data_IF_729783665641
#
_entry.id   IF_729783665641
#
_cell.length_a   1.000
_cell.length_b   1.000
_cell.length_c   1.000
_cell.angle_alpha   90.00
_cell.angle_beta   90.00
_cell.angle_gamma   90.00
#
_symmetry.space_group_name_H-M   'P 1'
#
loop_
_entity.id
_entity.type
_entity.pdbx_description
1 polymer ?
#
# COMPACT_ATOMS: atom_id res chain seq x y z
N UNK A 1 -27.15 8.09 1.71
CA UNK A 1 -26.41 7.80 0.59
C UNK A 1 -25.20 6.54 0.86
N UNK A 2 -25.60 5.96 0.09
CA UNK A 2 -25.36 4.03 0.15
C UNK A 2 -23.73 3.74 0.08
N UNK A 3 -23.04 3.00 0.75
CA UNK A 3 -21.55 2.92 0.88
C UNK A 3 -21.68 1.80 -0.67
N UNK A 4 -20.67 1.73 -1.41
CA UNK A 4 -20.32 1.11 -2.96
C UNK A 4 -20.81 -0.26 -2.22
N UNK A 5 -21.39 -1.25 -3.01
CA UNK A 5 -21.49 -2.44 -2.89
C UNK A 5 -20.33 -3.53 -2.34
N UNK A 6 -19.80 -4.18 -1.59
CA UNK A 6 -18.93 -4.57 -1.10
C UNK A 6 -18.10 -4.10 -0.11
N UNK A 7 -18.05 -2.83 0.75
CA UNK A 7 -17.61 -2.42 1.74
C UNK A 7 -18.41 -2.66 2.88
N UNK A 8 -18.00 -3.94 3.94
CA UNK A 8 -18.63 -3.79 4.78
C UNK A 8 -18.22 -3.17 6.19
N UNK A 9 -17.58 -2.03 6.16
CA UNK A 9 -17.66 -1.26 7.17
C UNK A 9 -15.99 -0.06 7.26
N UNK A 10 -16.26 0.74 8.01
CA UNK A 10 -15.16 1.79 7.84
C UNK A 10 -13.45 0.85 8.28
N UNK A 11 -13.85 0.33 9.98
CA UNK A 11 -12.84 -0.38 10.20
C UNK A 11 -12.18 -1.46 9.57
N UNK A 12 -13.15 -2.40 8.68
CA UNK A 12 -12.68 -3.10 7.62
C UNK A 12 -11.70 -2.62 7.17
N UNK A 13 -12.10 -1.39 5.91
CA UNK A 13 -11.31 -0.58 5.57
C UNK A 13 -9.79 -0.25 5.77
N UNK A 14 -9.77 0.46 7.09
CA UNK A 14 -8.92 0.37 7.98
C UNK A 14 -7.95 -0.45 7.70
N UNK A 15 -8.69 -1.67 8.76
CA UNK A 15 -7.90 -2.93 8.79
C UNK A 15 -7.16 -2.90 7.39
N UNK A 16 -8.09 -3.13 5.97
CA UNK A 16 -7.31 -3.31 4.72
C UNK A 16 -5.99 -2.60 4.60
N UNK A 17 -6.20 -1.24 4.73
CA UNK A 17 -5.08 -0.19 4.43
C UNK A 17 -3.95 -0.35 5.13
N UNK A 18 -4.04 -0.69 6.62
CA UNK A 18 -2.87 -1.31 7.65
C UNK A 18 -2.00 -2.16 7.44
N UNK A 19 -2.81 -3.65 6.56
CA UNK A 19 -2.42 -4.65 6.06
C UNK A 19 -1.39 -4.55 4.94
N UNK A 20 -2.34 -3.61 3.65
CA UNK A 20 -1.40 -2.92 2.59
C UNK A 20 -0.28 -2.23 3.34
N UNK A 21 0.10 -1.28 4.16
CA UNK A 21 0.88 -0.96 4.58
C UNK A 21 2.13 -1.61 5.11
N UNK A 22 1.74 -2.85 5.81
CA UNK A 22 2.70 -4.02 6.33
C UNK A 22 3.64 -4.59 5.40
N UNK A 23 2.65 -5.14 4.46
CA UNK A 23 2.85 -6.15 3.01
C UNK A 23 3.84 -5.09 2.19
N UNK A 24 3.44 -3.80 2.17
CA UNK A 24 4.65 -2.68 1.43
C UNK A 24 5.77 -2.83 1.87
N UNK A 25 5.88 -2.63 3.70
CA UNK A 25 6.97 -2.57 4.31
C UNK A 25 8.20 -3.93 4.17
N UNK A 26 7.55 -4.93 4.13
CA UNK A 26 8.06 -6.20 3.89
C UNK A 26 8.72 -6.54 2.34
N UNK A 27 7.64 -5.89 1.66
CA UNK A 27 8.15 -5.99 0.24
C UNK A 27 9.56 -5.37 0.22
N UNK A 28 9.34 -4.23 0.77
CA UNK A 28 10.53 -2.54 0.33
C UNK A 28 11.60 -3.49 1.20
N UNK A 29 11.99 -4.72 2.56
CA UNK A 29 12.69 -4.96 2.72
C UNK A 29 13.09 -5.91 2.08
N UNK A 30 12.84 -6.52 1.14
CA UNK A 30 13.60 -8.18 0.30
C UNK A 30 14.31 -7.14 -0.80
N UNK A 31 14.79 -6.12 -0.37
CA UNK A 31 15.76 -5.45 -1.30
C UNK A 31 16.96 -6.30 -1.21
N UNK A 32 17.75 -6.74 -3.09
CA UNK A 32 18.81 -7.23 -2.60
C UNK A 32 19.51 -5.85 -2.32
N UNK A 33 21.25 -5.94 -1.52
CA UNK A 33 21.42 -4.77 -0.92
C UNK A 33 23.23 -5.23 -1.33
N UNK A 34 23.49 -6.98 -1.55
CA UNK A 34 24.86 -7.03 -2.48
C UNK A 34 24.61 -7.85 -3.95
N UNK A 35 25.88 -7.19 -4.50
CA UNK A 35 25.68 -8.44 -5.62
C UNK A 35 26.12 -9.56 -5.14
N UNK A 36 25.13 -10.55 -5.38
CA UNK A 36 25.75 -11.80 -5.59
C UNK A 36 26.86 -12.67 -7.16
N UNK A 37 27.77 -12.13 -6.69
CA UNK A 37 28.93 -12.53 -7.44
C UNK A 37 29.27 -13.85 -7.27
N UNK A 38 29.31 -15.20 -8.76
CA UNK A 38 29.87 -16.12 -9.30
C UNK A 38 31.31 -16.06 -8.75
N UNK A 39 32.04 -16.89 -8.44
CA UNK A 39 33.01 -17.15 -8.40
C UNK A 39 33.76 -17.72 -9.65
N UNK A 40 34.13 -16.88 -10.51
CA UNK A 40 34.14 -16.85 -12.03
C UNK A 40 35.46 -17.53 -12.66
N UNK A 41 35.32 -18.62 -11.91
CA UNK A 41 36.13 -20.07 -12.37
C UNK A 41 35.80 -20.93 -13.57
N UNK A 42 34.57 -20.33 -13.76
CA UNK A 42 33.97 -21.35 -15.50
C UNK A 42 33.30 -20.09 -16.37
N UNK A 43 32.80 -20.36 -17.41
CA UNK A 43 32.15 -19.72 -18.50
C UNK A 43 30.64 -18.85 -18.26
N UNK A 44 30.16 -20.29 -17.06
CA UNK A 44 29.07 -20.03 -17.20
C UNK A 44 28.90 -18.58 -15.54
N UNK A 45 30.18 -18.78 -15.15
CA UNK A 45 30.28 -17.54 -13.52
C UNK A 45 30.46 -16.18 -14.48
N UNK A 46 31.47 -16.36 -15.46
CA UNK A 46 31.66 -15.51 -16.16
C UNK A 46 30.37 -14.59 -17.06
N UNK A 47 29.73 -15.54 -17.67
CA UNK A 47 27.98 -15.05 -17.92
C UNK A 47 26.92 -14.59 -16.92
N UNK A 48 27.38 -15.20 -15.85
CA UNK A 48 26.50 -14.72 -14.69
C UNK A 48 26.65 -13.38 -13.96
N UNK A 49 28.34 -13.24 -13.69
CA UNK A 49 28.93 -11.96 -13.31
C UNK A 49 28.10 -10.63 -14.40
N UNK A 50 28.05 -10.83 -15.80
CA UNK A 50 27.57 -10.44 -16.86
C UNK A 50 26.24 -9.47 -16.29
N UNK A 51 25.28 -10.64 -16.45
CA UNK A 51 23.89 -10.55 -16.47
C UNK A 51 23.50 -10.10 -15.33
N UNK A 52 24.38 -10.79 -14.47
CA UNK A 52 23.40 -10.57 -12.79
C UNK A 52 23.34 -9.05 -12.54
N UNK A 53 24.27 -8.22 -12.57
CA UNK A 53 23.77 -7.13 -12.35
C UNK A 53 22.62 -6.08 -12.80
N UNK A 54 22.28 -6.43 -14.22
CA UNK A 54 20.88 -5.85 -14.65
C UNK A 54 19.62 -6.73 -14.28
N UNK A 55 20.12 -7.78 -13.94
CA UNK A 55 18.79 -8.31 -13.56
C UNK A 55 18.15 -8.06 -11.67
N UNK A 56 19.39 -8.01 -11.09
CA UNK A 56 19.45 -7.76 -9.44
C UNK A 56 18.79 -5.77 -9.87
N UNK A 57 19.37 -5.31 -10.22
CA UNK A 57 18.66 -3.83 -10.81
C UNK A 57 17.29 -3.71 -11.17
N UNK A 58 17.41 -4.70 -12.01
CA UNK A 58 15.69 -4.51 -12.31
C UNK A 58 14.60 -5.34 -11.33
N UNK A 59 14.67 -6.43 -10.18
CA UNK A 59 14.70 -6.76 -9.51
C UNK A 59 14.04 -5.52 -8.17
N UNK A 60 15.07 -4.71 -8.10
CA UNK A 60 15.04 -3.88 -6.87
C UNK A 60 14.39 -3.02 -7.11
N UNK A 61 13.98 -2.81 -8.42
CA UNK A 61 13.20 -1.18 -9.07
C UNK A 61 12.09 -2.35 -8.76
N UNK A 62 11.59 -3.20 -9.26
CA UNK A 62 10.28 -3.66 -9.17
C UNK A 62 9.67 -4.34 -7.68
N UNK A 63 11.05 -4.04 -7.00
CA UNK A 63 10.26 -4.24 -5.54
C UNK A 63 10.18 -2.91 -5.21
N UNK A 64 10.44 -2.30 -5.03
CA UNK A 64 10.23 -0.54 -5.15
C UNK A 64 9.06 -0.11 -5.90
N UNK A 65 8.70 -0.01 -7.11
CA UNK A 65 7.42 -0.01 -7.72
C UNK A 65 6.44 -0.35 -7.43
N UNK A 66 6.45 -1.70 -6.50
CA UNK A 66 5.53 -2.27 -6.25
C UNK A 66 5.11 -2.18 -4.80
N UNK A 67 6.38 -1.68 -3.76
CA UNK A 67 5.87 -1.39 -2.56
C UNK A 67 5.46 -0.08 -2.48
N UNK A 68 5.79 1.02 -3.04
CA UNK A 68 5.11 2.11 -3.53
C UNK A 68 3.54 2.34 -3.97
N UNK A 69 3.59 1.20 -5.04
CA UNK A 69 2.25 0.90 -5.38
C UNK A 69 1.36 0.82 -4.31
N UNK A 70 1.41 -0.12 -3.51
CA UNK A 70 1.04 -0.79 -2.23
C UNK A 70 0.84 0.25 -1.22
N UNK A 71 1.83 1.44 -0.92
CA UNK A 71 1.50 2.44 -0.23
C UNK A 71 0.94 3.24 -0.45
N UNK A 72 1.09 3.79 -1.43
CA UNK A 72 -0.11 4.66 -2.47
C UNK A 72 -1.54 4.25 -2.23
N UNK A 73 -2.05 2.75 -2.39
CA UNK A 73 -3.45 2.26 -2.41
C UNK A 73 -3.98 2.29 -0.83
N UNK A 74 -3.10 1.92 0.24
CA UNK A 74 -2.90 2.39 1.45
C UNK A 74 -3.91 3.44 1.47
N UNK A 75 -2.76 4.68 1.50
CA UNK A 75 -2.72 5.76 1.82
C UNK A 75 -4.42 6.65 1.18
N UNK A 76 -4.62 6.02 0.02
CA UNK A 76 -6.23 6.23 -0.71
C UNK A 76 -7.16 5.62 0.01
N UNK A 77 -6.94 4.49 0.45
CA UNK A 77 -8.30 4.06 1.35
C UNK A 77 -8.13 4.36 2.74
N UNK A 78 -7.08 5.19 3.27
CA UNK A 78 -7.43 5.91 4.38
C UNK A 78 -7.52 7.41 4.56
N UNK A 79 -7.72 8.04 3.29
CA UNK A 79 -7.81 9.35 3.18
C UNK A 79 -9.95 9.24 2.40
N UNK A 80 -9.62 8.00 1.95
CA UNK A 80 -11.43 7.80 1.48
C UNK A 80 -12.37 7.90 1.96
N UNK A 81 -11.76 6.63 3.67
CA UNK A 81 -12.37 6.38 4.92
C UNK A 81 -12.97 7.69 5.86
N UNK A 82 -11.80 8.34 5.87
CA UNK A 82 -11.81 9.55 6.92
C UNK A 82 -12.81 10.54 6.50
N UNK A 83 -12.54 10.89 4.88
CA UNK A 83 -13.68 11.94 4.39
C UNK A 83 -15.31 11.25 4.44
N UNK A 84 -15.51 10.24 4.65
CA UNK A 84 -16.64 9.30 4.33
C UNK A 84 -16.86 9.99 6.27
N UNK A 85 -16.29 9.35 6.93
CA UNK A 85 -16.33 9.31 8.44
C UNK A 85 -16.90 10.89 8.55
N UNK A 86 -16.45 11.52 8.31
CA UNK A 86 -16.29 12.83 8.28
C UNK A 86 -17.38 13.73 7.89
N UNK A 87 -17.72 13.55 6.34
CA UNK A 87 -19.05 13.57 6.03
C UNK A 87 -20.32 12.72 7.19
N UNK A 88 -20.41 11.98 7.78
CA UNK A 88 -21.33 10.89 8.09
C UNK A 88 -21.22 12.10 9.58
N UNK A 89 -20.66 11.82 10.24
CA UNK A 89 -20.37 12.95 11.39
C UNK A 89 -21.15 13.92 11.39
N UNK A 90 -20.65 15.02 10.17
CA UNK A 90 -20.98 16.58 9.77
C UNK A 90 -22.85 16.11 9.64
N UNK A 91 -23.40 14.56 8.56
CA UNK A 91 -24.86 14.82 8.75
C UNK A 91 -25.38 14.31 9.92
N UNK A 92 -24.53 13.77 10.85
CA UNK A 92 -25.40 13.59 12.18
C UNK A 92 -25.59 14.73 12.56
N UNK A 93 -24.70 15.71 13.11
CA UNK A 93 -24.49 16.72 14.05
C UNK A 93 -26.05 17.65 12.98
N UNK A 94 -25.67 17.56 11.88
CA UNK A 94 -26.90 18.26 11.15
C UNK A 94 -28.48 18.08 11.40
N UNK A 95 -28.84 16.40 11.50
CA UNK A 95 -30.00 15.98 11.70
C UNK A 95 -30.42 16.10 13.07
N UNK A 96 -29.18 16.18 13.86
CA UNK A 96 -29.65 16.61 15.75
C UNK A 96 -30.25 18.33 15.53
N UNK A 97 -29.54 18.61 15.06
CA UNK A 97 -29.37 20.24 15.24
C UNK A 97 -31.08 20.78 14.41
N UNK A 98 -31.60 19.99 13.53
CA UNK A 98 -33.18 20.09 13.25
C UNK A 98 -34.34 19.24 13.83
N UNK A 99 -33.74 18.27 15.00
CA UNK A 99 -34.22 18.01 15.54
C UNK A 99 -34.76 18.63 17.13
N UNK A 100 -34.08 19.55 17.69
CA UNK A 100 -33.78 20.36 18.88
C UNK A 100 -34.39 21.62 18.88
N UNK A 101 -34.74 21.96 18.03
CA UNK A 101 -35.37 23.00 17.32
C UNK A 101 -36.80 23.24 18.70
N UNK A 102 -36.40 24.45 19.24
CA UNK A 102 -37.91 24.27 20.91
C UNK A 102 -38.82 25.10 19.96
N UNK A 103 -40.00 24.81 20.47
CA UNK A 103 -41.17 25.47 19.79
C UNK A 103 -41.17 26.91 20.86
#
# INVERSE_FOLDING_TARGET
MTMPAGVTSFPALRSLADRLGVISAQIASQRLTEPYLALGLDDASANFNEISPEIVASLDTNIVRVSDALRGLAQRIHVTVTSYQQTEERNRAMAHELYTIPE
#
